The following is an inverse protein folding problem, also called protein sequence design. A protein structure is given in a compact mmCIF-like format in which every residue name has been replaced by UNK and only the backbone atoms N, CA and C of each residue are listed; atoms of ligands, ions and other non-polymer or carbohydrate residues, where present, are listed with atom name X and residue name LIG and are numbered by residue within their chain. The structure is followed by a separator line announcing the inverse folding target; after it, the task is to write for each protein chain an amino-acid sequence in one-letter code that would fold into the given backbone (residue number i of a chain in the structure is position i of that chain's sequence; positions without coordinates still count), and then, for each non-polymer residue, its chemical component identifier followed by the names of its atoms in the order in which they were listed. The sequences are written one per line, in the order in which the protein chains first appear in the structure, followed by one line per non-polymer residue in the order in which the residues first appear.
data_IF_667460082207
#
_entry.id   IF_667460082207
#
_cell.length_a   1.000
_cell.length_b   1.000
_cell.length_c   1.000
_cell.angle_alpha   90.00
_cell.angle_beta   90.00
_cell.angle_gamma   90.00
#
_symmetry.space_group_name_H-M   'P 1'
#
loop_
_entity.id
_entity.type
_entity.pdbx_description
1 polymer ?
#
# COMPACT_ATOMS: atom_id res chain seq x y z
N UNK A 1 6.60 6.45 -36.33
CA UNK A 1 6.69 5.28 -35.39
C UNK A 1 5.59 4.23 -36.11
N UNK A 2 5.79 3.12 -36.08
CA UNK A 2 4.91 2.26 -36.34
C UNK A 2 3.92 1.59 -35.73
N UNK A 3 2.74 1.90 -36.11
CA UNK A 3 1.20 1.45 -35.49
C UNK A 3 1.17 -0.41 -35.01
N UNK A 4 2.13 -0.84 -35.64
CA UNK A 4 2.47 -2.74 -35.59
C UNK A 4 3.03 -2.78 -34.21
N UNK A 5 4.28 -2.40 -34.30
CA UNK A 5 5.22 -2.41 -32.96
C UNK A 5 4.32 -2.27 -31.75
N UNK A 6 3.56 -1.24 -31.52
CA UNK A 6 2.68 -0.78 -30.33
C UNK A 6 2.05 -1.83 -30.11
N UNK A 7 1.10 -2.16 -31.48
CA UNK A 7 0.02 -3.57 -31.16
C UNK A 7 0.63 -4.60 -30.23
N UNK A 8 2.03 -5.18 -30.90
CA UNK A 8 2.74 -6.42 -30.19
C UNK A 8 3.01 -6.57 -28.63
N UNK A 9 3.18 -5.30 -28.27
CA UNK A 9 3.61 -5.33 -26.71
C UNK A 9 2.02 -5.28 -26.02
N UNK A 10 1.22 -5.01 -26.70
CA UNK A 10 -0.34 -5.18 -25.19
C UNK A 10 -0.40 -6.17 -25.33
N UNK A 11 -0.42 -7.18 -26.15
CA UNK A 11 -0.79 -8.32 -26.20
C UNK A 11 0.09 -9.22 -24.86
N UNK A 12 1.27 -8.96 -24.75
CA UNK A 12 2.21 -9.69 -23.97
C UNK A 12 2.12 -9.14 -23.22
N UNK A 13 1.76 -7.69 -22.94
CA UNK A 13 1.76 -7.02 -21.99
C UNK A 13 0.27 -7.95 -20.58
N UNK A 14 -0.96 -8.22 -21.56
CA UNK A 14 -1.92 -8.70 -21.08
C UNK A 14 -1.69 -10.24 -20.83
N UNK A 15 -1.28 -10.91 -21.03
CA UNK A 15 -0.52 -12.30 -20.78
C UNK A 15 0.41 -12.40 -19.58
N UNK A 16 0.90 -10.85 -19.30
CA UNK A 16 2.15 -11.29 -18.59
C UNK A 16 0.87 -10.50 -17.02
N UNK A 17 0.04 -10.17 -17.57
CA UNK A 17 -0.54 -9.54 -16.05
C UNK A 17 -1.45 -10.68 -15.85
N UNK A 18 -1.99 -11.43 -16.82
CA UNK A 18 -2.82 -12.67 -16.76
C UNK A 18 -2.41 -13.79 -15.74
N UNK A 19 -1.19 -14.03 -16.08
CA UNK A 19 0.14 -14.92 -15.67
C UNK A 19 0.67 -14.24 -14.47
N UNK A 20 0.72 -13.02 -13.83
CA UNK A 20 1.06 -12.58 -12.52
C UNK A 20 -0.28 -12.64 -11.40
N UNK A 21 -1.64 -12.82 -12.29
CA UNK A 21 -2.68 -12.46 -11.24
C UNK A 21 -2.59 -14.23 -10.98
N UNK A 22 -2.82 -14.92 -12.38
CA UNK A 22 -2.90 -16.73 -11.93
C UNK A 22 -2.29 -17.39 -10.80
N UNK A 23 -0.69 -16.74 -10.73
CA UNK A 23 0.54 -17.29 -10.26
C UNK A 23 -0.09 -16.53 -8.67
N UNK A 24 -0.80 -14.93 -8.72
CA UNK A 24 -1.12 -14.54 -7.26
C UNK A 24 -2.21 -15.05 -6.49
N UNK A 25 -3.21 -16.29 -7.41
CA UNK A 25 -4.30 -16.73 -6.99
C UNK A 25 -3.74 -18.23 -6.55
N UNK A 26 -3.23 -18.50 -7.61
CA UNK A 26 -3.08 -20.36 -7.64
C UNK A 26 -1.84 -20.52 -6.80
N UNK A 27 -0.77 -20.01 -6.96
CA UNK A 27 0.66 -20.30 -6.84
C UNK A 27 0.92 -20.00 -5.06
N UNK A 28 0.45 -18.57 -4.76
CA UNK A 28 0.37 -18.63 -3.30
C UNK A 28 -0.41 -18.95 -2.84
N UNK A 29 -1.74 -19.56 -2.69
CA UNK A 29 -2.77 -20.55 -1.95
C UNK A 29 -1.76 -21.99 -1.54
N UNK A 30 -0.81 -22.53 -2.77
CA UNK A 30 -0.11 -23.69 -2.63
C UNK A 30 1.07 -23.66 -1.63
N UNK A 31 2.02 -22.37 -1.83
CA UNK A 31 3.20 -22.00 -1.08
C UNK A 31 2.89 -22.50 0.37
N UNK A 32 3.59 -23.20 1.13
CA UNK A 32 3.22 -24.00 2.55
C UNK A 32 4.05 -21.91 3.30
N UNK A 33 3.28 -22.31 4.89
CA UNK A 33 3.82 -21.52 5.40
C UNK A 33 5.44 -21.49 5.98
N UNK A 34 5.82 -20.06 6.63
CA UNK A 34 6.72 -20.16 6.71
C UNK A 34 7.66 -19.41 5.44
N UNK A 35 9.16 -19.12 5.47
CA UNK A 35 10.58 -18.60 4.27
C UNK A 35 10.17 -18.93 3.15
N UNK A 36 9.40 -19.64 2.84
CA UNK A 36 8.99 -20.22 1.18
C UNK A 36 7.84 -18.96 0.69
N UNK A 37 6.52 -18.09 1.46
CA UNK A 37 5.69 -17.45 1.62
C UNK A 37 6.25 -16.05 0.68
N UNK A 38 7.62 -15.97 0.60
CA UNK A 38 8.46 -14.90 0.09
C UNK A 38 8.87 -15.03 -1.32
N UNK A 39 8.26 -16.28 -1.76
CA UNK A 39 8.05 -16.81 -3.31
C UNK A 39 6.55 -15.89 -4.19
N UNK A 40 5.65 -16.00 -3.09
CA UNK A 40 4.28 -15.15 -3.43
C UNK A 40 4.36 -13.45 -4.07
N UNK A 41 5.55 -13.32 -3.22
CA UNK A 41 5.51 -11.97 -3.86
C UNK A 41 6.13 -11.55 -5.64
N UNK A 42 6.93 -12.47 -5.89
CA UNK A 42 7.39 -12.68 -7.27
C UNK A 42 6.49 -12.11 -8.62
N UNK A 43 5.70 -12.23 -8.84
CA UNK A 43 4.16 -11.76 -9.93
C UNK A 43 4.58 -10.13 -9.82
N UNK A 44 4.93 -9.40 -8.04
CA UNK A 44 4.50 -7.85 -8.02
C UNK A 44 6.48 -7.72 -8.61
N UNK A 45 7.20 -8.03 -8.55
CA UNK A 45 8.03 -8.12 -9.02
C UNK A 45 8.50 -8.26 -11.17
N UNK A 46 7.81 -9.30 -10.86
CA UNK A 46 7.96 -9.32 -12.67
C UNK A 46 6.99 -8.75 -13.43
N UNK A 47 5.72 -8.30 -12.55
CA UNK A 47 4.94 -7.21 -13.30
C UNK A 47 5.26 -5.61 -13.46
N UNK A 48 6.09 -5.53 -11.91
CA UNK A 48 6.56 -4.14 -12.41
C UNK A 48 7.58 -3.92 -13.68
N UNK A 49 8.47 -4.88 -13.48
CA UNK A 49 9.97 -4.99 -14.30
C UNK A 49 9.15 -4.75 -15.97
N UNK A 50 7.80 -5.76 -16.24
CA UNK A 50 7.06 -5.66 -17.39
C UNK A 50 6.43 -4.07 -17.73
N UNK A 51 5.79 -3.46 -16.84
CA UNK A 51 5.73 -2.07 -16.96
C UNK A 51 6.22 -1.08 -17.48
N UNK A 52 7.85 -1.69 -17.07
CA UNK A 52 8.65 -0.45 -17.82
C UNK A 52 8.65 -0.30 -19.34
N UNK A 53 8.13 -1.53 -19.90
CA UNK A 53 7.95 -1.55 -21.69
C UNK A 53 6.90 -0.55 -22.02
N UNK A 54 5.51 -0.33 -20.76
CA UNK A 54 4.57 0.57 -21.62
C UNK A 54 4.75 1.80 -21.07
N UNK A 55 3.95 2.76 -21.82
CA UNK A 55 3.60 4.05 -21.73
C UNK A 55 3.27 3.88 -20.22
N UNK A 56 4.12 5.63 -19.27
CA UNK A 56 3.95 5.37 -17.94
C UNK A 56 2.17 5.70 -17.34
N UNK A 57 1.44 4.83 -17.28
CA UNK A 57 0.07 4.75 -16.51
C UNK A 57 0.19 4.87 -15.29
N UNK A 58 1.18 5.83 -15.04
CA UNK A 58 0.95 5.53 -13.13
C UNK A 58 -0.36 5.17 -12.42
N UNK A 59 -1.18 5.67 -12.75
CA UNK A 59 -2.58 5.02 -12.08
C UNK A 59 -2.84 4.03 -12.25
N UNK A 60 -2.51 3.13 -13.56
CA UNK A 60 -2.62 1.41 -13.93
C UNK A 60 -1.77 0.75 -13.43
N UNK A 61 -0.36 0.73 -12.78
CA UNK A 61 0.81 0.49 -11.93
C UNK A 61 0.16 0.33 -10.92
N UNK A 62 -0.25 1.91 -10.08
CA UNK A 62 -0.61 1.42 -8.64
C UNK A 62 -1.75 0.31 -8.52
N UNK A 63 -2.80 1.04 -9.06
CA UNK A 63 -4.06 -0.16 -9.43
C UNK A 63 -3.75 -1.10 -9.34
N UNK A 64 -3.08 -1.60 -10.29
CA UNK A 64 -2.77 -3.12 -10.75
C UNK A 64 -2.25 -3.93 -9.49
N UNK A 65 -1.23 -3.43 -8.95
CA UNK A 65 -0.34 -3.37 -7.92
C UNK A 65 -1.05 -4.02 -6.52
N UNK A 66 -1.87 -2.88 -6.37
CA UNK A 66 -2.84 -3.58 -5.15
C UNK A 66 -3.61 -4.76 -5.64
N UNK A 67 -4.37 -4.48 -6.90
CA UNK A 67 -5.27 -5.96 -7.33
C UNK A 67 -3.97 -7.24 -7.11
N UNK A 68 -3.05 -7.27 -7.55
CA UNK A 68 -2.00 -8.43 -7.37
C UNK A 68 -2.03 -8.84 -6.22
N UNK A 69 -1.58 -7.59 -5.34
CA UNK A 69 -1.47 -7.66 -3.57
C UNK A 69 -2.49 -8.29 -3.06
N UNK A 70 -4.27 -7.98 -3.78
CA UNK A 70 -5.77 -8.26 -2.79
C UNK A 70 -5.56 -9.78 -3.63
N UNK A 71 -5.17 -9.78 -4.35
CA UNK A 71 -5.68 -11.54 -4.93
C UNK A 71 -4.88 -12.67 -4.20
N UNK A 72 -3.27 -12.07 -3.79
CA UNK A 72 -2.15 -12.79 -3.37
C UNK A 72 -2.91 -12.55 -1.49
N UNK A 73 -3.89 -11.96 -1.07
CA UNK A 73 -4.49 -12.14 0.13
C UNK A 73 -5.49 -12.88 0.64
N UNK A 74 -5.96 -12.62 -0.84
CA UNK A 74 -7.12 -13.87 -1.11
C UNK A 74 -6.90 -15.40 -1.42
N UNK A 75 -6.03 -15.63 -1.81
CA UNK A 75 -5.68 -16.76 -2.18
C UNK A 75 -5.10 -17.53 -0.71
N UNK A 76 -4.33 -16.74 -0.08
CA UNK A 76 -3.88 -17.11 1.26
C UNK A 76 -5.43 -17.05 2.02
N UNK A 77 -6.26 -16.48 2.37
CA UNK A 77 -7.70 -16.22 3.08
C UNK A 77 -8.46 -17.60 2.68
N UNK A 78 -8.51 -17.77 1.39
CA UNK A 78 -9.37 -19.14 0.44
C UNK A 78 -8.65 -20.57 1.01
N UNK A 79 -7.56 -20.84 1.73
CA UNK A 79 -6.60 -21.85 2.23
C UNK A 79 -6.66 -21.84 3.54
N UNK A 80 -7.09 -20.91 4.64
CA UNK A 80 -7.57 -20.50 6.01
C UNK A 80 -8.36 -21.28 6.09
N UNK A 81 -9.86 -20.88 5.05
CA UNK A 81 -10.75 -21.35 4.71
C UNK A 81 -11.44 -22.67 5.16
N UNK A 82 -10.55 -23.12 4.23
CA UNK A 82 -10.56 -24.82 3.72
C UNK A 82 -10.16 -25.44 5.04
N UNK A 83 -9.39 -25.24 5.63
CA UNK A 83 -8.83 -25.44 6.93
C UNK A 83 -9.57 -25.42 8.48
N UNK A 84 -10.33 -24.40 8.47
CA UNK A 84 -11.22 -23.74 9.45
C UNK A 84 -12.86 -24.40 9.46
N UNK A 85 -13.67 -24.89 9.75
CA UNK A 85 -14.99 -24.94 9.70
C UNK A 85 -15.46 -23.20 9.90
N UNK A 86 -16.06 -22.86 8.60
CA UNK A 86 -16.40 -21.16 8.02
C UNK A 86 -16.77 -20.68 9.88
N UNK A 87 -16.23 -19.22 9.75
CA UNK A 87 -17.06 -17.88 10.29
C UNK A 87 -17.24 -17.09 9.56
N UNK A 88 -18.03 -16.73 8.94
CA UNK A 88 -18.52 -15.55 7.77
C UNK A 88 -17.83 -14.41 8.76
N UNK A 89 -17.12 -13.64 8.52
CA UNK A 89 -16.74 -12.31 8.55
C UNK A 89 -17.70 -11.43 7.36
N UNK A 90 -18.52 -11.66 7.66
CA UNK A 90 -19.50 -10.50 6.95
C UNK A 90 -19.57 -8.95 7.43
N UNK A 91 -18.79 -8.04 7.00
CA UNK A 91 -19.01 -7.03 7.01
C UNK A 91 -18.95 -6.28 5.34
N UNK A 92 -20.45 -6.02 4.79
CA UNK A 92 -21.00 -5.38 3.79
C UNK A 92 -19.87 -4.29 3.36
N UNK A 93 -19.74 -4.40 2.55
CA UNK A 93 -19.02 -2.46 2.22
C UNK A 93 -20.47 -1.78 1.82
N UNK A 94 -19.86 -0.98 3.10
CA UNK A 94 -20.98 0.44 2.93
C UNK A 94 -21.16 1.14 1.67
N UNK A 95 -21.68 0.79 0.89
CA UNK A 95 -21.71 1.69 -0.48
C UNK A 95 -22.27 3.39 -0.17
N UNK A 96 -22.42 3.36 0.60
CA UNK A 96 -22.57 5.25 1.31
C UNK A 96 -21.35 6.03 1.79
N UNK A 97 -20.40 5.25 2.41
CA UNK A 97 -18.89 5.80 2.52
C UNK A 97 -18.51 5.91 1.37
N UNK A 98 -18.08 4.74 0.06
CA UNK A 98 -17.67 4.84 -0.62
C UNK A 98 -18.05 5.72 -1.30
N UNK A 99 -19.25 6.17 -2.18
CA UNK A 99 -19.72 7.31 -2.68
C UNK A 99 -19.60 8.69 -2.08
N UNK A 100 -18.90 8.73 -0.68
CA UNK A 100 -18.59 9.74 0.06
C UNK A 100 -17.07 10.11 -0.32
N UNK A 101 -16.44 9.05 -0.40
CA UNK A 101 -14.60 8.97 -0.80
C UNK A 101 -14.65 9.19 -2.44
N UNK A 102 -15.60 8.70 -2.97
CA UNK A 102 -15.71 9.32 -4.85
C UNK A 102 -16.03 10.64 -4.85
N UNK A 103 -16.54 10.95 -4.43
CA UNK A 103 -17.22 12.34 -4.44
C UNK A 103 -16.09 13.53 -3.82
N UNK A 104 -15.70 12.94 -2.87
CA UNK A 104 -14.42 14.02 -2.24
C UNK A 104 -13.56 14.16 -2.70
N UNK A 105 -12.63 12.89 -3.10
CA UNK A 105 -11.56 12.78 -4.04
C UNK A 105 -12.25 13.55 -5.64
N UNK A 106 -12.85 13.39 -6.31
CA UNK A 106 -13.79 14.20 -7.30
C UNK A 106 -13.61 15.69 -6.74
N UNK A 107 -14.10 16.16 -5.83
CA UNK A 107 -13.91 17.44 -5.17
C UNK A 107 -12.36 17.42 -5.37
N UNK A 108 -11.68 17.19 -4.55
CA UNK A 108 -10.40 17.91 -4.60
C UNK A 108 -9.28 17.48 -5.78
N UNK A 109 -9.85 16.44 -6.73
CA UNK A 109 -9.13 16.24 -8.26
C UNK A 109 -9.80 17.89 -9.04
N UNK A 110 -10.80 18.48 -8.90
CA UNK A 110 -11.63 19.04 -9.33
C UNK A 110 -10.61 20.81 -8.87
N UNK A 111 -10.77 20.51 -7.48
CA UNK A 111 -9.92 21.91 -6.79
C UNK A 111 -7.87 21.92 -7.06
N UNK A 112 -7.53 20.55 -7.34
CA UNK A 112 -6.32 20.70 -7.80
C UNK A 112 -6.13 20.87 -9.35
N UNK A 113 -6.68 20.71 -10.41
CA UNK A 113 -6.79 20.89 -11.81
C UNK A 113 -7.07 22.32 -12.09
N UNK A 114 -8.24 22.60 -11.48
CA UNK A 114 -8.46 24.06 -11.78
C UNK A 114 -7.72 25.33 -11.24
N UNK A 115 -7.46 25.21 -9.56
CA UNK A 115 -6.89 26.37 -8.99
C UNK A 115 -5.54 25.93 -8.70
N UNK A 116 -4.84 25.27 -8.84
CA UNK A 116 -3.50 24.35 -8.37
C UNK A 116 -2.56 25.41 -7.99
N UNK A 117 -2.25 26.85 -8.66
CA UNK A 117 -1.28 27.86 -9.12
C UNK A 117 -2.29 28.93 -8.04
N UNK A 118 -3.27 28.74 -7.32
CA UNK A 118 -3.60 29.94 -6.44
C UNK A 118 -3.19 29.47 -5.08
N UNK A 119 -2.71 27.85 -4.56
CA UNK A 119 -2.95 27.35 -3.43
C UNK A 119 -0.93 27.61 -3.14
N UNK A 120 -0.95 27.92 -1.77
CA UNK A 120 0.61 27.70 -1.22
C UNK A 120 0.81 26.27 -1.19
N UNK A 121 2.34 25.95 -1.50
CA UNK A 121 2.59 24.85 -2.04
C UNK A 121 3.03 23.95 -0.90
N UNK A 122 2.16 23.97 0.42
CA UNK A 122 2.44 23.06 1.42
C UNK A 122 0.79 22.66 1.47
N UNK A 123 -0.05 23.39 1.22
CA UNK A 123 -1.73 23.16 1.36
C UNK A 123 -1.59 22.25 0.03
N UNK A 124 -1.15 22.14 -0.94
CA UNK A 124 -1.00 21.12 -1.71
C UNK A 124 -0.54 19.91 -1.50
N UNK A 125 0.34 19.70 -0.83
CA UNK A 125 0.77 18.61 -0.32
C UNK A 125 0.25 17.74 0.83
N UNK A 126 -0.63 18.95 1.22
CA UNK A 126 -1.84 18.25 2.45
C UNK A 126 -2.80 17.88 1.16
N UNK A 127 -3.57 18.63 0.17
CA UNK A 127 -4.58 17.83 -0.82
C UNK A 127 -3.78 16.91 -1.63
N UNK A 128 -2.56 16.78 -2.03
CA UNK A 128 -1.63 15.26 -2.60
C UNK A 128 -1.90 13.57 -1.25
N UNK A 129 -1.47 14.39 -0.07
CA UNK A 129 -1.72 13.34 1.07
C UNK A 129 -3.23 13.08 1.17
N UNK A 130 -4.52 13.66 1.28
CA UNK A 130 -5.76 13.23 1.11
C UNK A 130 -5.81 12.65 -0.04
N UNK A 131 -5.26 12.94 -1.06
CA UNK A 131 -5.64 11.98 -2.59
C UNK A 131 -4.92 10.83 -2.20
N UNK A 132 -4.10 10.43 -1.81
CA UNK A 132 -3.44 9.20 -1.94
C UNK A 132 -3.96 8.27 -0.72
N UNK A 133 -4.49 9.10 0.36
CA UNK A 133 -5.33 8.02 1.16
C UNK A 133 -6.80 7.74 0.39
N UNK A 134 -7.14 8.43 0.07
CA UNK A 134 -9.25 8.54 -0.30
C UNK A 134 -7.99 7.32 -1.49
N UNK A 135 -6.76 7.89 -2.40
CA UNK A 135 -6.95 6.53 -4.07
C UNK A 135 -6.68 5.46 -3.54
N UNK A 136 -6.10 5.27 -2.46
CA UNK A 136 -5.75 3.45 -2.01
C UNK A 136 -7.20 2.97 -1.59
N UNK A 137 -8.36 3.62 -0.82
CA UNK A 137 -9.46 3.36 -0.36
C UNK A 137 -10.20 2.83 -1.81
N UNK A 138 -10.83 4.03 -2.71
CA UNK A 138 -11.48 3.77 -4.00
C UNK A 138 -10.72 2.90 -4.15
N UNK A 139 -9.70 2.49 -4.91
CA UNK A 139 -8.91 1.56 -5.43
C UNK A 139 -9.29 0.32 -5.02
N UNK A 140 -8.62 -0.23 -3.78
CA UNK A 140 -8.98 -1.35 -2.56
C UNK A 140 -10.72 -1.87 -3.02
N UNK A 141 -11.42 -0.97 -2.76
CA UNK A 141 -13.04 -1.05 -2.60
C UNK A 141 -12.94 -1.55 -3.66
N UNK A 142 -12.80 -1.06 -5.09
CA UNK A 142 -12.92 -1.42 -6.74
C UNK A 142 -12.68 -2.72 -6.65
N UNK A 143 -11.26 -3.30 -6.45
CA UNK A 143 -10.36 -4.17 -6.70
C UNK A 143 -11.29 -5.35 -5.92
N UNK A 144 -11.89 -5.21 -4.64
CA UNK A 144 -12.74 -6.20 -3.59
C UNK A 144 -13.93 -6.35 -4.41
N UNK A 145 -14.63 -5.32 -5.13
CA UNK A 145 -16.02 -5.60 -5.45
C UNK A 145 -15.25 -6.61 -6.97
N UNK A 146 -14.53 -6.59 -7.62
CA UNK A 146 -14.06 -7.62 -8.68
C UNK A 146 -14.05 -9.01 -8.47
N UNK A 147 -13.26 -8.85 -7.21
CA UNK A 147 -13.08 -10.01 -6.31
C UNK A 147 -14.52 -10.79 -6.32
N UNK A 148 -15.22 -10.36 -5.26
CA UNK A 148 -16.33 -10.74 -5.07
C UNK A 148 -17.41 -11.14 -6.10
N UNK A 149 -17.63 -10.48 -6.94
CA UNK A 149 -18.03 -10.90 -8.88
C UNK A 149 -17.43 -12.04 -9.04
N UNK A 150 -16.03 -12.40 -9.10
CA UNK A 150 -15.37 -13.53 -9.79
C UNK A 150 -15.23 -14.58 -9.16
N UNK A 151 -14.73 -14.39 -7.94
CA UNK A 151 -14.64 -15.27 -7.23
C UNK A 151 -15.55 -16.03 -6.22
N UNK A 152 -16.49 -14.84 -5.88
CA UNK A 152 -17.32 -15.29 -5.09
C UNK A 152 -16.72 -14.34 -3.44
N UNK A 153 -15.58 -14.03 -3.07
CA UNK A 153 -14.79 -13.53 -1.79
C UNK A 153 -14.60 -12.38 -1.49
N UNK A 154 -15.59 -11.84 -0.67
CA UNK A 154 -15.32 -10.62 0.04
C UNK A 154 -14.32 -10.46 1.12
N UNK A 155 -13.16 -9.50 0.87
CA UNK A 155 -12.10 -9.46 1.88
C UNK A 155 -12.56 -8.03 2.47
N UNK A 156 -12.05 -7.64 3.63
CA UNK A 156 -11.66 -6.50 4.26
C UNK A 156 -11.59 -5.11 3.69
N UNK A 157 -11.92 -4.55 4.02
CA UNK A 157 -11.37 -2.96 3.61
C UNK A 157 -10.10 -2.86 3.49
N UNK A 158 -9.29 -1.81 2.73
CA UNK A 158 -8.05 -1.71 2.79
C UNK A 158 -7.80 -0.85 3.93
N UNK A 159 -8.51 0.31 4.70
CA UNK A 159 -7.94 0.85 5.63
C UNK A 159 -9.17 1.01 6.07
N UNK A 160 -8.89 1.26 7.83
CA UNK A 160 -9.66 1.43 8.87
C UNK A 160 -9.31 2.85 9.53
N UNK A 161 -9.88 3.89 8.94
CA UNK A 161 -9.72 5.18 9.20
C UNK A 161 -8.48 5.68 9.94
N UNK A 162 -7.57 5.78 8.97
CA UNK A 162 -5.77 6.20 9.17
C UNK A 162 -5.98 7.04 9.99
N UNK A 163 -6.87 8.17 9.69
CA UNK A 163 -6.41 9.56 10.94
C UNK A 163 -6.94 9.41 11.75
N UNK A 164 -7.55 8.45 12.42
CA UNK A 164 -7.90 8.49 13.78
C UNK A 164 -6.94 7.67 14.74
N UNK A 165 -5.84 7.36 13.60
CA UNK A 165 -4.66 6.82 14.85
C UNK A 165 -4.39 7.11 16.18
N UNK A 166 -3.95 6.52 17.02
CA UNK A 166 -3.67 7.14 17.89
C UNK A 166 -2.00 7.07 18.45
N UNK A 167 -0.95 6.00 17.92
CA UNK A 167 0.70 5.41 17.59
C UNK A 167 0.47 4.82 16.09
N UNK A 168 1.40 5.05 15.89
CA UNK A 168 2.14 4.83 14.53
C UNK A 168 1.87 3.04 14.49
N UNK A 169 1.95 2.15 15.64
CA UNK A 169 1.79 0.78 15.04
C UNK A 169 0.31 0.76 15.38
N UNK A 170 -0.07 1.72 15.70
CA UNK A 170 -1.87 1.63 15.47
C UNK A 170 -2.13 1.67 13.76
N UNK A 171 -1.55 3.00 13.29
CA UNK A 171 -1.54 3.02 12.14
C UNK A 171 -0.72 2.63 11.13
N UNK A 172 0.42 1.73 11.10
CA UNK A 172 0.91 0.93 10.37
C UNK A 172 -0.06 -0.53 10.14
N UNK A 173 -0.21 -0.85 11.10
CA UNK A 173 -0.60 -2.32 11.87
C UNK A 173 -2.22 -2.62 12.13
N UNK A 174 -3.03 -1.20 11.92
CA UNK A 174 -4.37 -1.96 12.16
C UNK A 174 -5.16 -1.43 11.60
N UNK A 175 -4.94 0.45 10.91
CA UNK A 175 -5.50 1.21 10.25
C UNK A 175 -5.20 1.84 8.51
N UNK A 176 -3.95 1.77 8.27
CA UNK A 176 -3.71 1.53 6.97
C UNK A 176 -3.06 0.55 6.19
N UNK A 177 -3.63 0.43 5.23
CA UNK A 177 -3.54 -0.66 3.91
C UNK A 177 -3.68 -1.84 4.72
N UNK A 178 -4.02 -1.95 4.93
CA UNK A 178 -4.28 -4.08 5.90
C UNK A 178 -4.14 -4.89 4.83
N UNK A 179 -4.55 -4.43 3.58
CA UNK A 179 -4.27 -6.03 2.47
C UNK A 179 -2.93 -5.84 2.30
N UNK A 180 -2.02 -5.04 2.15
CA UNK A 180 -0.41 -4.71 1.96
C UNK A 180 0.18 -5.21 3.77
N UNK A 181 -0.40 -4.98 4.67
CA UNK A 181 0.01 -5.16 6.07
C UNK A 181 -0.07 -6.67 6.08
N UNK A 182 -1.40 -7.25 5.84
CA UNK A 182 -1.49 -8.70 6.37
C UNK A 182 -0.82 -9.65 5.01
N UNK A 183 -0.43 -9.22 4.24
CA UNK A 183 0.58 -10.02 2.80
C UNK A 183 1.88 -9.34 3.29
N UNK A 184 2.57 -8.34 4.02
CA UNK A 184 3.83 -8.26 4.61
C UNK A 184 4.34 -9.35 5.74
N UNK A 185 2.77 -9.37 6.53
CA UNK A 185 2.69 -10.08 8.00
C UNK A 185 2.99 -11.58 7.29
N UNK A 186 2.58 -12.04 6.61
CA UNK A 186 2.58 -13.70 6.08
C UNK A 186 3.53 -13.82 5.30
N UNK A 187 4.64 -13.32 4.48
CA UNK A 187 5.21 -13.62 3.83
C UNK A 187 6.49 -12.34 4.23
N UNK A 188 6.84 -11.57 4.74
CA UNK A 188 8.13 -10.98 5.60
C UNK A 188 8.06 -11.12 7.04
N UNK A 189 6.97 -11.27 7.69
CA UNK A 189 7.17 -10.55 9.24
C UNK A 189 7.84 -12.17 9.98
N UNK A 190 6.36 -12.66 10.19
CA UNK A 190 5.91 -14.14 10.53
C UNK A 190 7.53 -15.15 9.86
N UNK A 191 7.58 -15.30 8.43
CA UNK A 191 9.07 -15.96 8.36
C UNK A 191 10.55 -15.14 8.94
N UNK A 192 10.27 -14.09 9.13
CA UNK A 192 11.72 -13.62 9.69
C UNK A 192 11.39 -13.49 11.09
N UNK A 193 10.82 -13.56 11.83
CA UNK A 193 10.70 -13.57 12.98
C UNK A 193 10.75 -14.63 13.68
N UNK A 194 10.29 -15.96 13.33
CA UNK A 194 10.59 -17.20 13.34
C UNK A 194 11.90 -17.36 12.98
N UNK A 195 12.52 -17.05 11.91
CA UNK A 195 13.49 -17.23 11.71
C UNK A 195 14.86 -16.43 12.76
N UNK A 196 14.42 -15.11 13.09
CA UNK A 196 14.99 -14.47 13.72
C UNK A 196 15.62 -15.57 15.22
N UNK A 197 13.85 -15.44 15.61
CA UNK A 197 13.78 -16.34 16.94
C UNK A 197 14.90 -18.12 17.12
N UNK A 198 15.22 -18.13 16.37
CA UNK A 198 16.30 -19.58 16.22
C UNK A 198 17.75 -18.64 16.51
N UNK A 199 18.14 -17.66 15.36
CA UNK A 199 19.00 -16.99 15.94
C UNK A 199 19.53 -16.58 17.39
N UNK A 200 18.33 -15.71 17.61
CA UNK A 200 18.49 -14.53 18.72
C UNK A 200 18.12 -15.60 20.52
N UNK A 201 18.48 -17.11 20.36
CA UNK A 201 18.28 -17.89 21.13
C UNK A 201 17.32 -17.57 22.08
N UNK A 202 15.95 -17.47 21.38
CA UNK A 202 14.28 -17.00 22.07
C UNK A 202 14.35 -15.51 22.40
N UNK A 203 15.01 -14.91 22.08
CA UNK A 203 14.63 -13.58 22.75
C UNK A 203 13.80 -12.83 21.79
N UNK A 204 12.26 -13.08 22.15
CA UNK A 204 11.06 -12.49 21.84
C UNK A 204 10.86 -11.19 21.03
N UNK A 205 11.85 -10.27 21.99
CA UNK A 205 11.95 -8.69 21.90
C UNK A 205 12.74 -8.38 19.88
N UNK A 206 13.73 -9.66 20.17
CA UNK A 206 15.00 -9.06 19.30
C UNK A 206 14.12 -9.64 18.28
N UNK A 207 13.87 -10.63 18.14
CA UNK A 207 13.19 -11.48 16.95
C UNK A 207 11.73 -10.52 16.42
N UNK A 208 11.25 -9.96 17.22
CA UNK A 208 10.29 -8.75 16.87
C UNK A 208 10.50 -7.92 16.25
N UNK A 209 11.68 -6.96 16.65
CA UNK A 209 12.16 -5.73 16.10
C UNK A 209 13.05 -6.43 14.89
N UNK A 210 13.81 -7.27 14.86
CA UNK A 210 14.46 -7.57 13.25
C UNK A 210 13.13 -7.92 12.42
N UNK A 211 11.89 -7.79 13.02
CA UNK A 211 10.79 -8.80 11.91
C UNK A 211 10.25 -7.42 11.46
N UNK A 212 10.10 -6.33 12.35
CA UNK A 212 9.51 -5.24 11.80
C UNK A 212 10.22 -4.41 11.01
N UNK A 213 11.75 -4.15 11.17
CA UNK A 213 12.81 -4.04 10.63
C UNK A 213 12.68 -4.32 9.60
N UNK A 214 12.81 -5.64 8.87
CA UNK A 214 12.81 -6.35 7.98
C UNK A 214 11.43 -5.96 6.81
N UNK A 215 10.28 -5.98 7.75
CA UNK A 215 9.27 -5.76 6.87
C UNK A 215 8.90 -4.25 6.10
N UNK A 216 9.62 -3.66 7.57
CA UNK A 216 9.50 -1.98 6.55
C UNK A 216 10.66 -1.42 5.78
N UNK A 217 11.67 -2.69 5.72
CA UNK A 217 12.80 -2.30 4.28
C UNK A 217 12.19 -2.95 3.66
N UNK A 218 11.27 -4.16 3.34
CA UNK A 218 11.15 -4.82 2.15
C UNK A 218 9.58 -3.67 1.32
N UNK A 219 9.08 -3.15 2.12
CA UNK A 219 7.98 -1.84 2.26
C UNK A 219 8.54 -0.91 1.62
N UNK A 220 10.08 -0.54 1.76
CA UNK A 220 10.64 0.51 1.58
C UNK A 220 10.90 0.98 0.01
N UNK A 221 11.63 -0.63 -0.15
CA UNK A 221 12.43 -0.93 -1.56
C UNK A 221 11.53 -1.15 -2.22
N UNK A 222 9.86 -1.57 -2.38
CA UNK A 222 9.52 -2.40 -3.08
C UNK A 222 8.97 -0.60 -3.40
N UNK A 223 8.71 0.44 -2.24
CA UNK A 223 8.53 1.83 -3.14
C UNK A 223 9.12 2.41 -3.82
N UNK A 224 9.99 1.99 -3.20
CA UNK A 224 11.67 2.93 -4.00
C UNK A 224 11.77 2.48 -5.64
N UNK A 225 11.28 0.81 -5.63
CA UNK A 225 11.23 -0.04 -6.96
C UNK A 225 10.05 0.63 -7.86
N UNK A 226 9.16 0.74 -6.91
CA UNK A 226 7.37 1.44 -7.77
C UNK A 226 8.05 2.69 -8.60
N UNK A 227 8.32 3.72 -7.80
CA UNK A 227 9.15 4.72 -8.23
C UNK A 227 10.07 4.96 -9.36
N UNK A 228 11.26 3.75 -9.08
CA UNK A 228 11.91 3.71 -10.04
C UNK A 228 11.11 3.48 -11.52
N UNK A 229 10.48 2.46 -11.43
CA UNK A 229 9.90 2.08 -12.90
C UNK A 229 8.69 2.80 -13.03
N UNK A 230 8.00 3.71 -12.51
CA UNK A 230 7.27 5.03 -12.77
C UNK A 230 7.31 5.96 -13.73
N UNK A 231 9.16 6.30 -13.15
CA UNK A 231 10.27 7.26 -13.48
C UNK A 231 10.65 6.72 -14.75
N UNK A 232 10.85 5.92 -15.33
CA UNK A 232 11.23 5.68 -16.86
C UNK A 232 12.70 5.03 -16.36
N UNK A 233 13.24 4.15 -15.13
CA UNK A 233 13.93 4.48 -14.78
C UNK A 233 15.07 5.23 -14.28
N UNK A 234 14.45 6.45 -13.75
CA UNK A 234 14.97 7.17 -13.18
C UNK A 234 16.13 6.55 -11.52
N UNK A 235 17.10 7.02 -11.72
CA UNK A 235 17.95 7.12 -10.32
C UNK A 235 17.37 6.39 -9.21
N UNK A 236 17.17 5.63 -8.38
CA UNK A 236 16.48 5.61 -6.64
C UNK A 236 17.20 6.25 -6.04
N UNK A 237 16.64 7.29 -5.26
CA UNK A 237 16.96 8.61 -4.58
C UNK A 237 17.01 7.95 -3.17
N UNK A 238 16.13 6.92 -2.47
CA UNK A 238 16.17 6.29 -1.64
C UNK A 238 15.77 7.14 -0.44
N UNK A 239 15.12 8.16 -0.70
CA UNK A 239 14.52 9.00 0.11
C UNK A 239 12.91 8.23 0.46
N UNK A 240 12.33 7.41 -0.25
CA UNK A 240 11.32 6.69 0.13
C UNK A 240 11.41 5.80 0.99
N UNK A 241 12.60 5.11 0.56
CA UNK A 241 12.83 3.98 2.09
C UNK A 241 13.44 4.11 2.61
N UNK A 242 14.32 5.59 2.72
CA UNK A 242 14.12 5.97 4.13
C UNK A 242 12.93 6.21 5.08
N UNK A 243 12.25 7.06 4.30
CA UNK A 243 10.53 7.53 5.04
C UNK A 243 10.12 5.76 5.36
N UNK A 244 10.21 4.83 5.18
CA UNK A 244 9.70 3.48 5.81
C UNK A 244 10.89 3.08 6.93
N UNK A 245 12.27 2.80 6.90
CA UNK A 245 12.97 2.73 7.36
C UNK A 245 12.99 3.30 9.14
N UNK A 246 12.70 5.01 8.82
CA UNK A 246 12.32 5.83 9.99
C UNK A 246 11.14 5.91 10.65
N UNK A 247 9.63 5.22 9.70
CA UNK A 247 8.70 4.90 10.74
C UNK A 247 9.30 3.47 10.91
N UNK A 248 9.83 2.49 10.51
CA UNK A 248 9.80 0.99 10.81
C UNK A 248 10.94 0.87 12.21
N UNK A 249 11.49 1.65 12.48
CA UNK A 249 12.54 2.39 13.79
C UNK A 249 11.62 2.80 14.50
N UNK A 250 10.53 4.00 14.23
CA UNK A 250 10.23 4.07 15.44
C UNK A 250 8.87 3.49 16.12
N UNK A 251 8.30 2.36 14.76
CA UNK A 251 7.64 1.35 15.72
C UNK A 251 8.22 0.28 16.37
N UNK A 252 9.52 0.08 16.03
CA UNK A 252 10.46 -0.50 16.64
C UNK A 252 10.70 -0.27 18.04
N UNK A 253 10.58 0.84 18.52
CA UNK A 253 10.90 1.34 19.51
C UNK A 253 9.23 1.62 20.20
N UNK A 254 8.33 1.77 19.88
CA UNK A 254 7.04 1.90 20.38
C UNK A 254 6.96 0.25 20.71
N UNK A 255 7.18 -0.61 20.16
CA UNK A 255 7.31 -2.12 20.72
C UNK A 255 7.94 -2.47 21.41
N UNK A 256 9.27 -1.90 21.35
CA UNK A 256 9.99 -1.91 22.60
C UNK A 256 9.87 -1.53 23.74
N UNK A 257 9.01 0.30 23.83
CA UNK A 257 8.88 0.58 24.64
C UNK A 257 7.45 0.07 25.42
N UNK A 258 6.32 -0.58 25.08
CA UNK A 258 5.59 -1.00 25.62
C UNK A 258 5.77 -2.56 26.30
N UNK A 259 6.25 -2.98 25.50
CA UNK A 259 6.58 -4.60 26.45
C UNK A 259 7.65 -4.38 27.25
N UNK A 260 8.18 -3.10 27.30
CA UNK A 260 9.15 -2.93 28.71
C UNK A 260 7.84 -2.39 29.76
N UNK A 261 7.28 -1.61 29.50
CA UNK A 261 6.33 -0.86 30.18
C UNK A 261 5.63 -2.50 30.67
N UNK A 262 5.23 -2.86 29.84
CA UNK A 262 3.70 -3.91 29.93
C UNK A 262 4.21 -4.70 31.56
N UNK A 263 5.51 -5.49 31.21
CA UNK A 263 6.31 -5.65 32.85
C UNK A 263 6.45 -5.33 33.75
N UNK A 264 6.25 -4.17 33.93
CA UNK A 264 6.14 -3.42 35.11
C UNK A 264 5.35 -2.08 34.48
N UNK A 265 3.95 -2.53 34.72
CA UNK A 265 2.89 -1.71 35.47
C UNK A 265 2.84 -0.06 34.93
N UNK A 266 3.28 0.66 33.91
CA UNK A 266 3.22 2.29 33.48
C UNK A 266 2.12 1.89 32.66
N UNK A 267 1.10 2.24 32.69
CA UNK A 267 -0.15 3.00 31.93
C UNK A 267 0.33 4.17 31.17
N UNK A 268 1.58 3.82 30.72
CA UNK A 268 1.71 4.84 29.46
C UNK A 268 0.87 4.83 28.62
N UNK A 269 -0.43 5.26 28.90
CA UNK A 269 -1.56 5.88 27.58
C UNK A 269 -1.51 7.60 27.59
N UNK A 270 -0.65 7.80 26.96
CA UNK A 270 -1.27 9.52 26.84
C UNK A 270 -2.58 9.58 26.60
N UNK A 271 -3.12 10.66 26.46
CA UNK A 271 -4.65 10.98 26.33
C UNK A 271 -4.22 11.41 24.48
N UNK A 272 -5.87 10.66 24.57
CA UNK A 272 -6.10 10.54 23.29
C UNK A 272 -6.07 11.94 22.48
N UNK A 273 -6.04 12.75 23.17
CA UNK A 273 -6.21 14.52 22.10
C UNK A 273 -4.43 14.81 21.65
N UNK A 274 -3.53 14.20 22.41
CA UNK A 274 -2.90 14.53 22.38
C UNK A 274 -1.75 13.32 21.31
N UNK A 275 -2.06 11.65 21.88
CA UNK A 275 -1.61 11.05 20.85
C UNK A 275 -2.00 10.90 19.24
N UNK A 276 -2.87 11.27 19.43
CA UNK A 276 -3.86 11.23 17.92
C UNK A 276 -3.29 12.59 17.20
N UNK A 277 -3.63 13.81 17.62
CA UNK A 277 -2.59 14.94 16.56
C UNK A 277 -1.17 14.38 16.58
N UNK A 278 -0.22 14.28 17.50
CA UNK A 278 1.22 13.63 17.57
C UNK A 278 1.44 12.30 16.58
N UNK A 279 0.97 11.70 16.40
CA UNK A 279 1.15 10.34 15.57
C UNK A 279 0.75 11.13 14.22
N UNK A 280 -0.39 11.48 13.70
CA UNK A 280 -0.46 11.87 12.52
C UNK A 280 0.15 13.19 11.87
N UNK A 281 0.45 13.81 12.74
CA UNK A 281 1.49 15.28 12.69
C UNK A 281 2.84 14.54 12.38
N UNK A 282 3.51 13.51 12.90
CA UNK A 282 4.59 12.82 12.66
C UNK A 282 4.33 12.33 11.13
N UNK A 283 3.59 11.65 11.20
CA UNK A 283 3.41 10.98 9.41
C UNK A 283 3.13 12.23 8.81
N UNK A 284 2.59 13.36 8.50
CA UNK A 284 2.23 14.05 7.72
C UNK A 284 3.88 15.07 7.40
N UNK A 285 4.65 15.02 9.15
CA UNK A 285 5.90 15.75 8.62
C UNK A 285 6.66 14.43 8.03
N UNK A 286 6.70 13.45 8.20
CA UNK A 286 7.96 12.63 7.54
C UNK A 286 7.30 12.65 6.18
N UNK A 287 5.87 12.61 5.63
CA UNK A 287 6.02 12.88 4.10
C UNK A 287 5.91 13.64 3.35
N UNK A 288 6.20 14.82 3.87
CA UNK A 288 6.36 16.20 3.33
C UNK A 288 7.77 16.29 2.87
N UNK A 289 8.55 15.74 3.74
CA UNK A 289 9.90 15.27 3.90
C UNK A 289 10.64 14.41 3.04
N UNK A 290 9.95 13.35 3.33
CA UNK A 290 10.67 12.09 2.67
C UNK A 290 9.71 11.72 1.50
N UNK A 291 8.38 11.36 1.49
CA UNK A 291 7.61 10.86 0.52
C UNK A 291 7.05 11.45 -0.55
N UNK A 292 6.55 12.68 -0.76
CA UNK A 292 6.35 13.92 -1.61
C UNK A 292 7.72 14.25 -2.16
N UNK A 293 8.58 14.71 -2.08
CA UNK A 293 9.89 15.10 -2.90
C UNK A 293 10.55 14.66 -3.81
N UNK A 294 10.52 13.01 -3.68
CA UNK A 294 11.13 12.42 -5.31
C UNK A 294 9.76 11.88 -5.58
N UNK A 295 8.42 12.11 -5.67
CA UNK A 295 7.05 12.07 -6.38
C UNK A 295 7.06 13.28 -7.05
N UNK A 296 7.66 14.72 -6.50
CA UNK A 296 7.55 15.67 -7.22
C UNK A 296 8.30 15.98 -8.13
N UNK A 297 9.73 15.25 -7.65
CA UNK A 297 11.04 16.09 -8.65
C UNK A 297 10.81 14.90 -9.49
N UNK A 298 10.64 14.05 -9.88
CA UNK A 298 10.34 13.07 -10.59
C UNK A 298 9.50 13.65 -11.39
N UNK A 299 8.55 14.29 -11.46
CA UNK A 299 7.40 14.72 -12.18
C UNK A 299 6.39 13.44 -12.05
N UNK A 300 6.29 12.62 -11.29
CA UNK A 300 5.22 11.69 -11.47
C UNK A 300 4.07 12.11 -10.99
N UNK A 301 4.00 13.10 -9.98
CA UNK A 301 2.60 14.50 -10.07
C UNK A 301 2.30 14.58 -10.69
N UNK A 302 3.10 15.17 -11.95
CA UNK A 302 2.36 16.43 -12.80
C UNK A 302 1.83 14.76 -13.98
N UNK A 303 2.44 14.00 -14.28
CA UNK A 303 1.98 12.85 -15.01
C UNK A 303 0.16 12.56 -14.60
N UNK A 304 0.50 12.00 -12.94
CA UNK A 304 -1.17 12.02 -12.44
C UNK A 304 -1.94 12.84 -13.32
N UNK A 305 -1.30 13.75 -13.02
CA UNK A 305 -2.16 14.98 -13.11
C UNK A 305 -3.11 15.23 -14.48
N UNK A 306 -2.08 14.94 -15.71
CA UNK A 306 -2.40 15.17 -16.74
C UNK A 306 -3.37 14.10 -17.09
N UNK A 307 -3.29 12.85 -16.46
CA UNK A 307 -4.02 11.54 -16.66
C UNK A 307 -5.37 12.26 -16.18
N UNK A 308 -5.47 12.75 -14.96
CA UNK A 308 -7.04 12.60 -14.35
C UNK A 308 -7.56 14.44 -15.44
N UNK A 309 -7.14 15.08 -15.61
CA UNK A 309 -7.03 16.20 -16.53
C UNK A 309 -8.12 15.23 -18.02
N UNK A 310 -7.24 14.69 -18.69
CA UNK A 310 -7.61 13.68 -19.87
C UNK A 310 -9.60 12.92 -19.74
N UNK A 311 -9.02 12.69 -18.53
CA UNK A 311 -10.43 12.03 -17.55
C UNK A 311 -11.01 12.78 -17.15
N UNK A 312 -11.16 13.86 -16.36
CA UNK A 312 -12.04 15.24 -16.35
C UNK A 312 -12.49 15.88 -17.74
N UNK A 313 -11.90 15.67 -18.47
CA UNK A 313 -12.28 16.54 -19.95
C UNK A 313 -12.97 15.31 -20.72
N UNK A 314 -12.62 13.82 -20.57
CA UNK A 314 -13.78 13.15 -21.44
C UNK A 314 -15.14 12.82 -20.54
N UNK A 315 -14.91 13.29 -18.70
CA UNK A 315 -16.10 13.96 -18.17
C UNK A 315 -16.84 15.03 -18.38
N UNK A 316 -16.50 15.58 -19.17
CA UNK A 316 -17.27 17.08 -19.60
C UNK A 316 -17.04 18.25 -19.00
N UNK A 317 -15.83 17.66 -17.73
CA UNK A 317 -15.21 18.66 -16.94
C UNK A 317 -14.23 19.63 -17.58
N UNK A 318 -14.57 20.46 -17.83
CA UNK A 318 -13.76 22.27 -18.22
C UNK A 318 -13.10 22.59 -16.76
N UNK A 319 -11.89 22.42 -17.03
CA UNK A 319 -10.79 22.75 -16.58
C UNK A 319 -9.47 23.25 -17.08
#
# INVERSE_FOLDING_TARGET
MDVGIVKNNNISVYLTLFGCLFFSYFISSIIPKGFFRLISLLPLFYYLAAVIHLPPVLVAAGSLILVISLVNYAAFEQRQRSSSAAESLKKSVNFGYVAVEILVSSVLICVLLCHQNEFHPKILLVIYGCLVLLGVDCLGTVSNLMLHFTVGLELESPSDRPYLSTSLQDFWGKRWNLTVTKNLWRTVYSPVKSASAAVVQGNKLLASLAAVTATFLVSGLFHELLLYFLTGGAKPTWEMTSFFLLHGFCVALEVAIKKKASNGRWETELPLWVSGPLTIGFVMLTSFWLFFPPLIRSGADKMVLEQLRTFAEFAGIQC
#
